data_IF_565819795576
#
_entry.id   IF_565819795576
#
_cell.length_a   1.000
_cell.length_b   1.000
_cell.length_c   1.000
_cell.angle_alpha   90.00
_cell.angle_beta   90.00
_cell.angle_gamma   90.00
#
_symmetry.space_group_name_H-M   'P 1'
#
loop_
_entity.id
_entity.type
_entity.pdbx_description
1 polymer ?
#
# COMPACT_ATOMS: atom_id res chain seq x y z
N UNK A 1 11.35 -12.17 -15.74
CA UNK A 1 10.90 -11.60 -16.79
C UNK A 1 12.05 -10.31 -16.38
N UNK A 2 12.76 -9.54 -17.42
CA UNK A 2 13.01 -8.39 -17.73
C UNK A 2 11.93 -7.73 -18.11
N UNK A 3 12.38 -6.30 -17.66
CA UNK A 3 11.62 -5.27 -18.16
C UNK A 3 11.17 -4.85 -19.43
N UNK A 4 12.09 -5.39 -20.31
CA UNK A 4 11.60 -5.14 -21.95
C UNK A 4 10.93 -6.40 -21.90
N UNK A 5 11.11 -7.89 -21.65
CA UNK A 5 10.36 -9.16 -21.82
C UNK A 5 8.93 -8.85 -20.85
N UNK A 6 8.96 -7.72 -20.22
CA UNK A 6 7.52 -7.15 -19.46
C UNK A 6 6.61 -6.50 -20.73
N UNK A 7 7.37 -5.77 -21.00
CA UNK A 7 6.90 -4.30 -21.94
C UNK A 7 6.62 -5.11 -23.12
N UNK A 8 7.24 -6.19 -23.65
CA UNK A 8 6.64 -6.93 -24.99
C UNK A 8 5.20 -7.54 -24.78
N UNK A 9 5.44 -7.80 -23.39
CA UNK A 9 4.28 -8.83 -23.14
C UNK A 9 2.86 -8.48 -23.29
N UNK A 10 3.03 -7.24 -22.50
CA UNK A 10 1.66 -5.66 -22.22
C UNK A 10 1.23 -5.65 -23.61
N UNK A 11 2.44 -4.90 -24.66
CA UNK A 11 2.40 -4.32 -25.33
C UNK A 11 1.65 -5.60 -26.55
N UNK A 12 1.86 -6.75 -26.50
CA UNK A 12 1.32 -7.70 -27.36
C UNK A 12 -0.15 -8.23 -26.61
N UNK A 13 -0.89 -8.10 -25.78
CA UNK A 13 -2.08 -8.27 -25.36
C UNK A 13 -2.71 -6.76 -25.32
N UNK A 14 -2.14 -5.54 -25.84
CA UNK A 14 -2.85 -4.41 -25.82
C UNK A 14 -3.07 -4.70 -27.28
N UNK A 15 -1.62 -4.99 -28.31
CA UNK A 15 -2.06 -4.82 -29.48
C UNK A 15 -3.03 -6.38 -30.31
N UNK A 16 -3.78 -6.89 -29.45
CA UNK A 16 -4.50 -8.24 -29.63
C UNK A 16 -5.85 -7.75 -29.73
N UNK A 17 -5.97 -6.23 -29.28
CA UNK A 17 -7.36 -6.22 -29.90
C UNK A 17 -7.09 -5.54 -31.22
N UNK A 18 -6.63 -5.57 -31.58
CA UNK A 18 -6.57 -5.07 -33.37
C UNK A 18 -6.64 -6.34 -34.46
N UNK A 19 -7.46 -6.23 -35.17
CA UNK A 19 -7.96 -7.52 -35.74
C UNK A 19 -6.65 -8.22 -36.22
N UNK A 20 -5.56 -7.39 -37.07
CA UNK A 20 -4.75 -8.21 -37.59
C UNK A 20 -3.75 -8.68 -36.85
N UNK A 21 -3.64 -9.11 -35.41
CA UNK A 21 -3.39 -9.60 -34.33
C UNK A 21 -3.96 -10.65 -33.64
N UNK A 22 -4.92 -11.16 -34.25
CA UNK A 22 -6.39 -12.20 -33.95
C UNK A 22 -5.25 -13.35 -33.95
N UNK A 23 -4.75 -13.42 -35.15
CA UNK A 23 -4.57 -14.97 -35.70
C UNK A 23 -3.09 -15.52 -35.48
N UNK A 24 -2.06 -13.98 -34.93
CA UNK A 24 -0.88 -14.12 -34.45
C UNK A 24 -0.43 -14.50 -32.89
N UNK A 25 0.34 -15.69 -32.84
CA UNK A 25 0.36 -16.35 -31.68
C UNK A 25 2.36 -16.39 -30.89
N UNK A 26 1.90 -15.82 -30.08
CA UNK A 26 3.24 -15.36 -28.99
C UNK A 26 3.23 -15.83 -27.49
N UNK A 27 3.91 -16.13 -27.23
CA UNK A 27 4.12 -16.56 -25.97
C UNK A 27 3.17 -17.75 -25.76
N UNK A 28 2.67 -18.40 -26.57
CA UNK A 28 1.67 -19.93 -26.50
C UNK A 28 0.50 -19.00 -26.48
N UNK A 29 -0.33 -18.59 -27.11
CA UNK A 29 -1.83 -17.93 -27.30
C UNK A 29 -2.20 -17.32 -28.17
N UNK A 30 -2.84 -17.09 -29.01
CA UNK A 30 -3.26 -15.95 -30.14
C UNK A 30 -3.88 -15.17 -29.42
N UNK A 31 -3.71 -13.80 -30.04
CA UNK A 31 -4.90 -12.70 -30.00
C UNK A 31 -5.68 -12.70 -30.06
N UNK A 32 -6.62 -13.66 -30.36
CA UNK A 32 -8.06 -13.67 -30.40
C UNK A 32 -8.33 -14.63 -28.84
N UNK A 33 -7.41 -15.54 -28.58
CA UNK A 33 -7.92 -15.75 -27.07
C UNK A 33 -7.11 -14.81 -26.32
N UNK A 34 -6.42 -13.78 -25.99
CA UNK A 34 -6.12 -12.87 -25.82
C UNK A 34 -7.28 -11.86 -24.92
N UNK A 35 -7.82 -11.70 -26.28
CA UNK A 35 -9.19 -10.42 -26.48
C UNK A 35 -10.25 -11.18 -25.55
N UNK A 36 -10.36 -12.40 -25.99
CA UNK A 36 -11.47 -13.46 -25.45
C UNK A 36 -11.36 -13.46 -23.82
N UNK A 37 -10.23 -13.35 -23.10
CA UNK A 37 -10.02 -13.78 -21.95
C UNK A 37 -10.35 -12.41 -20.98
N UNK A 38 -10.05 -11.34 -21.92
CA UNK A 38 -10.06 -9.99 -21.43
C UNK A 38 -11.76 -9.83 -21.63
N UNK A 39 -12.26 -9.81 -22.51
CA UNK A 39 -13.94 -9.48 -22.44
C UNK A 39 -14.64 -10.22 -21.41
N UNK A 40 -14.01 -11.20 -21.44
CA UNK A 40 -14.81 -12.37 -20.13
C UNK A 40 -14.54 -11.35 -19.13
N UNK A 41 -13.81 -11.08 -18.32
CA UNK A 41 -13.04 -10.48 -17.18
C UNK A 41 -13.71 -9.43 -17.08
N UNK A 42 -14.17 -8.53 -18.11
CA UNK A 42 -14.92 -7.19 -18.32
C UNK A 42 -16.40 -7.23 -17.64
N UNK A 43 -16.89 -8.47 -18.20
CA UNK A 43 -18.36 -9.35 -17.89
C UNK A 43 -18.28 -9.49 -16.47
N UNK A 44 -17.36 -10.08 -15.49
CA UNK A 44 -17.07 -10.18 -14.42
C UNK A 44 -16.78 -8.94 -13.41
N UNK A 45 -15.95 -7.80 -14.03
CA UNK A 45 -15.63 -6.85 -13.22
C UNK A 45 -17.47 -5.90 -12.74
N UNK A 46 -18.22 -5.88 -13.21
CA UNK A 46 -19.59 -5.38 -12.90
C UNK A 46 -20.60 -6.20 -11.43
N UNK A 47 -19.85 -7.71 -11.49
CA UNK A 47 -20.50 -8.37 -10.39
C UNK A 47 -19.60 -8.83 -9.37
N UNK A 48 -18.19 -7.86 -8.77
CA UNK A 48 -17.64 -7.49 -7.82
C UNK A 48 -18.15 -6.11 -7.15
N UNK A 49 -19.06 -6.57 -6.19
CA UNK A 49 -19.77 -6.08 -5.36
C UNK A 49 -18.39 -4.98 -4.60
N UNK A 50 -19.04 -3.50 -4.82
CA UNK A 50 -17.70 -1.98 -4.31
C UNK A 50 -18.15 -2.40 -2.67
N UNK A 51 -19.04 -3.27 -2.59
CA UNK A 51 -19.59 -3.08 -0.69
C UNK A 51 -17.73 -3.94 -0.14
N UNK A 52 -16.77 -3.44 -0.17
CA UNK A 52 -15.86 -3.10 1.02
C UNK A 52 -16.60 -3.37 1.97
N UNK A 53 -16.68 -4.63 2.82
CA UNK A 53 -16.90 -5.03 4.13
C UNK A 53 -16.00 -4.06 5.32
N UNK A 54 -16.52 -2.71 5.29
CA UNK A 54 -16.08 -2.25 6.24
C UNK A 54 -15.98 -2.78 7.69
N UNK A 55 -15.20 -3.78 8.07
CA UNK A 55 -15.01 -3.87 9.22
C UNK A 55 -14.54 -3.05 10.29
N UNK A 56 -15.97 -2.54 11.12
CA UNK A 56 -15.74 -1.59 12.00
C UNK A 56 -14.44 -2.22 13.59
N UNK A 57 -14.28 -2.93 13.12
CA UNK A 57 -14.04 -3.65 14.24
C UNK A 57 -12.06 -3.97 14.13
N UNK A 58 -11.85 -3.76 12.67
CA UNK A 58 -10.67 -4.14 12.39
C UNK A 58 -9.71 -3.48 13.08
N UNK A 59 -9.36 -4.10 14.51
CA UNK A 59 -7.88 -3.24 14.76
C UNK A 59 -6.68 -3.24 13.96
N UNK A 60 -6.46 -2.35 13.07
CA UNK A 60 -5.49 -2.41 12.20
C UNK A 60 -3.77 -2.55 13.16
N UNK A 61 -3.69 -3.47 13.10
CA UNK A 61 -2.29 -4.09 13.70
C UNK A 61 -0.90 -3.24 13.16
N UNK A 62 -0.91 -2.84 11.94
CA UNK A 62 0.25 -1.95 11.42
C UNK A 62 0.38 -1.09 12.42
N UNK A 63 1.28 -1.73 13.34
CA UNK A 63 1.72 -0.89 14.53
C UNK A 63 2.28 0.55 13.66
N UNK A 64 1.76 1.59 14.46
CA UNK A 64 2.37 2.85 14.34
C UNK A 64 3.78 2.61 14.79
N UNK A 65 4.45 2.48 13.02
CA UNK A 65 5.76 2.66 12.37
C UNK A 65 6.68 3.43 13.19
N UNK A 66 6.76 4.10 14.27
CA UNK A 66 7.45 4.92 15.18
C UNK A 66 9.40 4.46 14.74
N UNK A 67 9.16 5.47 13.64
CA UNK A 67 11.34 5.46 13.29
C UNK A 67 11.71 5.97 15.02
N UNK A 68 11.21 6.30 15.92
CA UNK A 68 11.88 6.76 17.22
C UNK A 68 12.83 6.22 17.73
N UNK A 69 12.72 4.56 17.26
CA UNK A 69 13.63 3.77 18.05
C UNK A 69 14.27 2.99 17.38
N UNK A 70 14.89 3.97 15.87
CA UNK A 70 15.60 3.82 14.93
C UNK A 70 17.29 4.20 15.26
N UNK A 71 18.18 4.23 15.12
CA UNK A 71 19.36 4.99 15.27
C UNK A 71 19.51 5.49 14.24
N UNK A 72 20.07 7.04 14.22
CA UNK A 72 20.30 8.04 13.01
C UNK A 72 20.60 7.22 11.97
N UNK A 73 20.38 7.13 10.48
CA UNK A 73 21.14 6.33 9.37
C UNK A 73 22.09 7.39 9.22
N UNK A 74 23.48 6.61 8.98
CA UNK A 74 24.99 6.84 9.19
C UNK A 74 24.83 7.64 8.14
N UNK A 75 24.48 7.85 6.98
CA UNK A 75 23.83 9.23 6.20
C UNK A 75 23.21 9.98 5.94
N UNK A 76 22.87 10.21 7.86
CA UNK A 76 21.75 11.42 7.82
C UNK A 76 22.36 13.21 7.63
N UNK A 77 23.56 13.07 7.21
CA UNK A 77 24.65 14.59 6.70
C UNK A 77 24.03 14.68 5.53
N UNK A 78 23.69 13.63 4.39
CA UNK A 78 23.14 14.17 3.23
C UNK A 78 22.01 14.29 2.96
N UNK A 79 20.70 13.80 3.88
CA UNK A 79 19.72 13.86 3.83
C UNK A 79 19.32 14.73 4.85
N UNK A 80 19.89 15.53 6.29
CA UNK A 80 19.31 16.73 6.72
C UNK A 80 19.34 18.40 5.76
N UNK A 81 20.20 17.99 4.63
CA UNK A 81 20.48 19.14 3.80
C UNK A 81 18.98 19.05 2.87
N UNK A 82 18.36 18.25 2.36
CA UNK A 82 17.14 17.72 2.00
C UNK A 82 15.83 17.99 2.83
N UNK A 83 15.95 17.99 3.96
CA UNK A 83 14.73 17.87 4.88
C UNK A 83 14.78 19.27 5.84
N UNK A 84 15.92 20.17 5.79
CA UNK A 84 16.01 21.54 6.69
C UNK A 84 15.24 22.52 5.75
N UNK A 85 14.59 22.09 4.68
CA UNK A 85 13.64 23.31 3.61
C UNK A 85 12.39 23.31 4.53
N UNK A 86 12.27 22.28 5.26
CA UNK A 86 10.52 21.71 5.22
C UNK A 86 10.31 22.46 6.87
N UNK A 87 10.53 23.51 7.02
CA UNK A 87 9.79 24.37 8.47
C UNK A 87 8.45 24.50 8.54
N UNK A 88 7.56 24.39 7.45
CA UNK A 88 6.30 24.19 7.27
C UNK A 88 5.58 23.26 6.95
N UNK A 89 5.92 21.82 6.92
CA UNK A 89 5.29 20.58 6.73
C UNK A 89 3.76 20.39 7.50
N UNK A 90 3.27 21.65 7.82
CA UNK A 90 2.01 21.06 8.65
C UNK A 90 0.94 20.57 7.46
N UNK A 91 1.33 20.70 6.46
CA UNK A 91 -0.15 20.58 5.23
C UNK A 91 -0.08 18.95 4.96
N UNK A 92 1.00 18.23 5.59
CA UNK A 92 1.56 16.77 4.68
C UNK A 92 0.20 15.70 5.50
N UNK A 93 -0.71 16.47 5.92
CA UNK A 93 -1.74 15.48 6.83
C UNK A 93 -2.41 14.96 5.45
N UNK A 94 -2.35 13.78 5.62
CA UNK A 94 -2.71 12.68 4.19
C UNK A 94 -4.75 12.86 4.74
N UNK A 95 -5.30 13.59 4.20
CA UNK A 95 -6.59 13.56 4.97
C UNK A 95 -7.38 12.23 5.31
N UNK A 96 -7.07 11.33 4.57
CA UNK A 96 -7.51 10.04 4.89
C UNK A 96 -7.27 9.50 6.81
N UNK A 97 -6.04 10.15 6.90
CA UNK A 97 -5.31 9.49 8.21
C UNK A 97 -5.59 10.33 9.36
N UNK A 98 -6.48 11.45 9.49
CA UNK A 98 -6.77 12.61 10.62
C UNK A 98 -7.72 11.78 11.66
N UNK A 99 -8.88 10.52 11.05
CA UNK A 99 -9.43 10.05 12.01
C UNK A 99 -8.72 8.96 12.74
N UNK A 100 -7.63 8.73 12.23
CA UNK A 100 -6.62 7.30 12.93
C UNK A 100 -5.53 8.19 13.99
N UNK A 101 -5.78 9.42 14.31
CA UNK A 101 -4.41 10.15 14.85
C UNK A 101 -5.18 10.07 16.51
N UNK A 102 -4.97 9.03 17.45
CA UNK A 102 -4.71 8.73 18.96
C UNK A 102 -3.76 9.56 19.70
N UNK A 103 -4.61 10.63 20.72
CA UNK A 103 -4.03 11.61 21.33
C UNK A 103 -2.75 11.22 21.90
N UNK A 104 -1.96 11.91 21.96
CA UNK A 104 -0.62 11.20 22.82
C UNK A 104 -1.04 11.28 23.99
N UNK A 105 -2.19 12.18 24.56
CA UNK A 105 -2.30 11.84 26.11
C UNK A 105 -3.06 10.75 26.48
N UNK A 106 -3.73 9.84 25.45
CA UNK A 106 -4.48 9.06 25.78
C UNK A 106 -3.47 7.62 26.55
N UNK A 107 -1.65 7.81 25.64
CA UNK A 107 -1.25 6.52 26.12
C UNK A 107 -0.07 7.00 27.85
N UNK A 108 -0.10 8.31 28.19
CA UNK A 108 0.34 8.91 29.21
C UNK A 108 -0.58 7.64 30.71
N UNK A 109 -2.24 7.45 30.64
CA UNK A 109 -2.68 7.18 31.49
C UNK A 109 -2.57 5.61 31.52
N UNK A 110 -1.87 5.16 31.24
CA UNK A 110 -1.69 3.70 31.25
C UNK A 110 -0.51 3.03 32.02
N UNK A 111 0.77 4.33 32.44
CA UNK A 111 2.03 3.56 32.91
C UNK A 111 1.76 3.76 34.66
N UNK A 112 0.48 4.42 35.09
CA UNK A 112 0.23 4.73 36.75
C UNK A 112 -0.24 3.68 37.14
N UNK A 113 -0.57 2.27 36.92
CA UNK A 113 -0.93 1.65 37.80
C UNK A 113 0.01 0.54 38.34
N UNK A 114 0.56 0.94 39.87
CA UNK A 114 1.15 0.83 41.03
C UNK A 114 2.25 -0.64 41.02
N UNK A 115 3.20 -0.46 41.14
CA UNK A 115 4.29 -1.78 42.38
C UNK A 115 3.82 -0.86 43.50
N UNK A 116 2.88 -1.27 44.28
CA UNK A 116 2.78 -1.53 45.64
C UNK A 116 2.09 -2.81 46.35
N UNK A 117 3.00 -3.59 46.76
CA UNK A 117 3.15 -4.09 48.40
C UNK A 117 3.79 -6.12 48.60
N UNK A 118 4.70 -5.38 49.46
CA UNK A 118 5.79 -6.13 50.13
C UNK A 118 4.67 -7.29 50.97
N UNK A 119 5.84 -8.64 51.08
CA UNK A 119 6.02 -9.23 51.96
C UNK A 119 5.06 -9.42 52.99
N UNK A 120 4.85 -11.06 52.86
CA UNK A 120 4.53 -11.93 53.93
C UNK A 120 5.66 -13.17 54.49
N UNK A 121 6.48 -12.99 55.39
CA UNK A 121 6.90 -13.66 56.32
C UNK A 121 7.98 -13.15 57.39
#
# INVERSE_FOLDING_TARGET
PTAKELYDIISFWYNSFDEHYQEIEKYGYKGKEIKAIFEEADKEIPNISTTYKKISDAIYTSRLFAFNNLTKPVNSSIITSYLDDDENNEDNQDSQLVDLEVSSSLLQSKDDISNENSIVN
#
